data_IF_830410602054
#
_entry.id   IF_830410602054
#
_cell.length_a   1.000
_cell.length_b   1.000
_cell.length_c   1.000
_cell.angle_alpha   90.00
_cell.angle_beta   90.00
_cell.angle_gamma   90.00
#
_symmetry.space_group_name_H-M   'P 1'
#
loop_
_entity.id
_entity.type
_entity.pdbx_description
1 polymer ?
#
# COMPACT_ATOMS: atom_id res chain seq x y z
N UNK A 1 -0.94 -22.37 8.10
CA UNK A 1 -1.33 -22.73 6.26
C UNK A 1 -1.01 -21.24 5.83
N UNK A 2 -0.14 -21.63 4.64
CA UNK A 2 -0.05 -19.99 3.65
C UNK A 2 -1.33 -20.35 2.67
N UNK A 3 -2.08 -18.91 2.19
CA UNK A 3 -2.71 -18.77 1.49
C UNK A 3 -1.70 -18.20 0.75
N UNK A 4 -1.18 -18.65 -0.38
CA UNK A 4 -0.39 -17.65 -1.13
C UNK A 4 -0.69 -16.61 -2.17
N UNK A 5 -1.99 -17.05 -2.50
CA UNK A 5 -2.61 -15.83 -3.54
C UNK A 5 -4.16 -15.66 -3.16
N UNK A 6 -4.45 -14.74 -3.41
CA UNK A 6 -5.81 -13.94 -3.50
C UNK A 6 -6.47 -14.00 -4.91
N UNK A 7 -7.60 -15.17 -5.00
CA UNK A 7 -8.14 -14.98 -6.09
C UNK A 7 -9.58 -14.26 -5.97
N UNK A 8 -10.53 -13.91 -7.11
CA UNK A 8 -11.54 -13.45 -7.16
C UNK A 8 -12.36 -14.14 -6.20
N UNK A 9 -13.33 -13.56 -5.12
CA UNK A 9 -14.08 -14.11 -4.58
C UNK A 9 -13.34 -14.33 -2.75
N UNK A 10 -11.80 -14.30 -2.84
CA UNK A 10 -11.04 -14.81 -1.48
C UNK A 10 -11.23 -13.55 -0.54
N UNK A 11 -11.61 -13.95 0.76
CA UNK A 11 -11.44 -13.11 1.56
C UNK A 11 -10.09 -12.82 2.15
N UNK A 12 -9.78 -10.89 1.96
CA UNK A 12 -8.62 -10.51 2.46
C UNK A 12 -8.62 -10.47 3.66
N UNK A 13 -9.19 -10.77 4.86
CA UNK A 13 -9.00 -10.34 6.10
C UNK A 13 -8.08 -12.02 6.37
N UNK A 14 -7.28 -11.38 7.35
CA UNK A 14 -6.23 -12.78 7.76
C UNK A 14 -6.57 -12.38 9.04
N UNK A 15 -5.52 -13.62 9.74
CA UNK A 15 -5.05 -13.86 11.13
C UNK A 15 -3.98 -12.96 11.43
N UNK A 16 -4.53 -11.85 12.44
CA UNK A 16 -3.81 -10.77 12.25
C UNK A 16 -2.30 -10.99 12.81
N UNK A 17 -1.64 -9.93 12.12
CA UNK A 17 -0.18 -9.95 12.45
C UNK A 17 0.63 -9.44 12.35
N UNK A 18 1.77 -8.47 13.12
CA UNK A 18 1.95 -7.57 13.19
C UNK A 18 3.15 -6.86 11.90
N UNK A 19 2.89 -5.60 12.14
CA UNK A 19 2.94 -4.69 10.94
C UNK A 19 4.93 -4.73 10.86
N UNK A 20 5.36 -5.04 10.15
CA UNK A 20 6.98 -4.55 10.56
C UNK A 20 7.08 -2.99 10.70
N UNK A 21 8.21 -3.12 11.91
CA UNK A 21 8.46 -1.35 12.13
C UNK A 21 9.06 -0.99 10.88
N UNK A 22 8.83 0.33 10.60
CA UNK A 22 9.33 1.11 9.45
C UNK A 22 9.69 2.64 9.99
N UNK A 23 10.51 3.30 9.25
CA UNK A 23 10.75 4.64 9.56
C UNK A 23 10.87 5.38 7.66
N UNK A 24 9.93 5.68 7.76
CA UNK A 24 10.10 6.27 5.87
C UNK A 24 10.11 7.37 5.97
N UNK A 25 11.10 8.49 4.62
CA UNK A 25 10.56 9.38 4.20
C UNK A 25 9.40 9.44 3.57
N UNK A 26 8.74 10.98 3.60
CA UNK A 26 7.54 11.04 3.65
C UNK A 26 7.04 12.40 2.89
N UNK A 27 6.68 12.72 1.47
CA UNK A 27 6.36 13.28 0.59
C UNK A 27 5.96 14.30 0.97
N UNK A 28 5.02 13.91 2.07
CA UNK A 28 4.04 15.36 2.46
C UNK A 28 5.50 15.91 3.79
N UNK A 29 6.32 15.46 3.73
CA UNK A 29 7.81 15.94 4.67
C UNK A 29 7.97 15.16 5.89
N UNK A 30 8.86 15.08 6.22
CA UNK A 30 9.51 14.32 7.28
C UNK A 30 9.19 12.76 7.20
N UNK A 31 9.12 12.23 7.89
CA UNK A 31 9.29 10.82 7.85
C UNK A 31 7.57 10.22 8.68
N UNK A 32 7.12 9.28 8.07
CA UNK A 32 5.94 8.37 8.51
C UNK A 32 6.68 6.86 9.11
N UNK A 33 6.28 6.45 10.63
CA UNK A 33 7.06 5.47 11.21
C UNK A 33 5.71 4.33 12.15
N UNK A 34 5.96 3.39 12.12
CA UNK A 34 4.58 2.73 11.94
C UNK A 34 4.89 3.19 13.60
N UNK A 35 5.52 3.40 14.44
CA UNK A 35 5.63 4.11 16.00
C UNK A 35 4.93 5.37 15.58
N UNK A 36 4.78 6.24 15.06
CA UNK A 36 4.06 7.20 15.01
C UNK A 36 3.00 7.32 14.23
N UNK A 37 2.65 6.04 14.20
CA UNK A 37 0.74 5.39 13.63
C UNK A 37 -0.10 4.82 14.67
N UNK A 38 0.85 4.62 15.94
CA UNK A 38 -0.02 3.98 17.32
C UNK A 38 -0.98 4.65 17.18
N UNK A 39 -2.12 3.90 17.74
CA UNK A 39 -3.52 4.18 17.91
C UNK A 39 -4.17 4.72 16.52
N UNK A 40 -3.30 4.34 15.41
CA UNK A 40 -4.10 4.77 14.57
C UNK A 40 -4.57 3.50 13.45
N UNK A 41 -5.73 3.90 12.77
CA UNK A 41 -5.83 2.86 11.68
C UNK A 41 -4.86 3.41 10.82
N UNK A 42 -4.49 2.47 9.47
CA UNK A 42 -4.02 2.93 8.30
C UNK A 42 -3.62 2.23 7.13
N UNK A 43 -3.80 2.47 5.78
CA UNK A 43 -3.40 1.50 4.70
C UNK A 43 -2.54 1.79 4.03
N UNK A 44 -1.63 0.58 3.71
CA UNK A 44 -0.31 0.83 2.98
C UNK A 44 -1.27 0.46 1.83
N UNK A 45 -0.76 0.77 0.43
CA UNK A 45 -0.76 0.38 -0.73
C UNK A 45 0.71 0.49 -1.84
N UNK A 46 1.33 -1.17 -1.58
CA UNK A 46 2.67 -1.30 -2.67
C UNK A 46 2.52 -1.21 -4.06
N UNK A 47 3.56 -0.52 -4.92
CA UNK A 47 3.29 -0.35 -6.59
C UNK A 47 4.74 -0.42 -6.79
N UNK A 48 4.81 -0.77 -7.69
CA UNK A 48 6.25 -1.41 -8.21
C UNK A 48 6.62 -0.08 -9.15
N UNK A 49 6.14 0.99 -9.45
CA UNK A 49 7.04 1.98 -9.65
C UNK A 49 5.92 3.79 -10.11
N UNK A 50 6.62 4.72 -9.76
CA UNK A 50 5.66 5.83 -10.25
C UNK A 50 5.76 5.96 -11.43
N UNK A 51 4.08 6.80 -11.65
CA UNK A 51 4.51 7.62 -13.02
C UNK A 51 4.29 6.09 -14.61
N UNK A 52 3.92 5.21 -13.68
CA UNK A 52 3.74 3.84 -15.34
C UNK A 52 2.29 3.77 -14.81
N UNK A 53 1.86 3.39 -16.08
CA UNK A 53 0.13 3.16 -16.24
C UNK A 53 -0.58 2.67 -15.16
N UNK A 54 -0.43 1.38 -14.79
CA UNK A 54 -1.34 0.86 -13.97
C UNK A 54 -0.80 1.45 -12.68
N UNK A 55 0.35 1.68 -11.90
CA UNK A 55 0.30 1.74 -10.73
C UNK A 55 -0.09 3.75 -10.84
N UNK A 56 -0.28 4.24 -12.11
CA UNK A 56 -0.89 6.11 -12.28
C UNK A 56 -2.19 5.48 -11.99
N UNK A 57 -2.86 4.51 -12.41
CA UNK A 57 -4.44 4.18 -12.17
C UNK A 57 -5.04 4.21 -10.83
N UNK A 58 -4.01 3.43 -10.38
CA UNK A 58 -4.11 2.84 -8.71
C UNK A 58 -3.94 4.33 -8.17
N UNK A 59 -3.19 4.57 -8.12
CA UNK A 59 -2.72 5.85 -7.53
C UNK A 59 -3.80 7.37 -7.75
N UNK A 60 -4.32 6.97 -8.32
CA UNK A 60 -5.25 8.29 -8.68
C UNK A 60 -6.66 7.77 -7.99
N UNK A 61 -6.84 6.68 -8.03
CA UNK A 61 -8.20 5.54 -7.57
C UNK A 61 -7.97 6.08 -6.47
N UNK A 62 -7.17 5.67 -5.31
CA UNK A 62 -6.59 6.22 -4.29
C UNK A 62 -6.62 7.68 -3.84
N UNK A 63 -6.43 8.48 -4.60
CA UNK A 63 -6.27 9.85 -4.31
C UNK A 63 -8.00 10.29 -4.36
N UNK A 64 -8.58 9.64 -5.36
CA UNK A 64 -10.43 10.50 -5.41
C UNK A 64 -10.78 9.60 -4.32
N UNK A 65 -10.71 8.48 -3.45
CA UNK A 65 -10.90 8.22 -2.85
C UNK A 65 -10.86 8.60 -1.53
N UNK A 66 -9.64 9.21 -1.34
CA UNK A 66 -8.77 9.72 0.09
C UNK A 66 -10.37 10.11 1.01
N UNK A 67 -11.17 11.03 1.07
CA UNK A 67 -12.53 11.44 1.61
C UNK A 67 -13.05 10.51 2.38
N UNK A 68 -12.51 8.99 1.39
CA UNK A 68 -13.76 8.21 2.48
C UNK A 68 -13.11 7.32 3.47
N UNK A 69 -11.79 7.62 2.96
CA UNK A 69 -11.00 6.84 3.88
C UNK A 69 -10.41 7.62 5.43
N UNK A 70 -10.87 8.93 5.02
CA UNK A 70 -10.52 9.94 6.10
C UNK A 70 -11.72 9.83 7.15
N UNK A 71 -13.16 9.72 6.32
CA UNK A 71 -14.27 9.63 6.93
C UNK A 71 -14.21 8.13 8.17
N UNK A 72 -13.75 7.42 7.77
CA UNK A 72 -13.61 6.23 8.27
C UNK A 72 -12.59 6.23 9.63
N UNK A 73 -11.48 7.68 9.93
CA UNK A 73 -10.69 8.04 10.52
C UNK A 73 -9.45 6.78 10.54
N UNK A 74 -9.14 6.42 8.96
CA UNK A 74 -8.07 5.57 8.50
C UNK A 74 -7.12 6.72 7.39
N UNK A 75 -5.75 6.37 7.50
CA UNK A 75 -4.66 7.50 7.42
C UNK A 75 -4.61 6.28 6.01
N UNK A 76 -4.02 6.99 4.88
CA UNK A 76 -3.92 6.20 3.66
C UNK A 76 -2.46 6.82 3.12
N UNK A 77 -1.08 5.44 2.78
CA UNK A 77 -0.05 6.22 2.09
C UNK A 77 -0.02 5.05 1.16
N UNK A 78 0.58 6.00 -0.05
CA UNK A 78 1.14 4.67 -1.47
C UNK A 78 2.61 4.54 -0.57
N UNK A 79 3.34 3.69 -1.19
CA UNK A 79 4.65 3.38 -0.73
C UNK A 79 5.39 2.57 -2.31
N UNK A 80 6.57 3.05 -2.34
CA UNK A 80 7.12 2.41 -3.46
C UNK A 80 8.76 2.67 -3.17
N UNK A 81 9.29 1.45 -4.26
CA UNK A 81 11.06 2.19 -4.01
C UNK A 81 11.56 3.09 -4.82
N UNK A 82 10.98 4.31 -5.33
CA UNK A 82 10.63 5.57 -5.78
C UNK A 82 11.48 6.03 -4.60
N UNK A 83 12.08 7.48 -4.73
CA UNK A 83 12.64 8.10 -3.49
C UNK A 83 11.80 9.51 -4.05
N UNK A 84 11.80 10.71 -2.89
CA UNK A 84 11.24 11.43 -2.58
C UNK A 84 11.10 12.35 -4.03
N UNK A 85 12.41 12.22 -4.73
CA UNK A 85 12.06 13.74 -6.31
C UNK A 85 11.31 12.62 -6.73
N UNK A 86 10.95 11.61 -7.15
CA UNK A 86 10.14 10.73 -8.26
C UNK A 86 8.86 10.85 -7.62
N UNK A 87 8.65 10.75 -6.21
CA UNK A 87 7.09 10.93 -5.57
C UNK A 87 6.45 11.79 -5.85
N UNK A 88 7.16 13.22 -5.70
CA UNK A 88 7.28 14.88 -6.12
C UNK A 88 6.47 15.15 -6.96
N UNK A 89 7.39 14.53 -8.33
CA UNK A 89 7.34 14.85 -9.59
C UNK A 89 6.00 13.88 -10.00
N UNK A 90 5.43 12.96 -9.49
CA UNK A 90 4.62 11.97 -9.64
C UNK A 90 2.92 12.32 -9.08
N UNK A 91 3.08 13.23 -8.13
CA UNK A 91 1.90 13.64 -7.28
C UNK A 91 1.58 15.02 -8.36
N UNK A 92 2.85 15.85 -8.09
CA UNK A 92 2.18 17.02 -8.97
C UNK A 92 1.98 16.94 -10.47
N UNK A 93 2.31 15.84 -10.96
CA UNK A 93 1.57 15.75 -12.19
C UNK A 93 0.00 15.10 -12.11
N UNK A 94 0.14 14.27 -11.43
CA UNK A 94 -1.45 13.66 -11.21
C UNK A 94 -2.71 14.68 -9.99
N UNK A 95 -1.81 15.37 -9.13
CA UNK A 95 -2.39 15.96 -8.34
C UNK A 95 -3.09 15.20 -7.30
N UNK A 96 -2.07 14.34 -6.68
CA UNK A 96 -2.01 12.61 -6.19
C UNK A 96 -2.30 13.39 -4.13
N UNK A 97 -3.22 13.04 -3.31
CA UNK A 97 -3.64 13.93 -2.21
C UNK A 97 -2.89 12.86 -1.08
N UNK A 98 -2.77 12.03 -1.23
CA UNK A 98 -2.19 10.71 -0.55
C UNK A 98 -0.45 11.18 -0.43
N UNK A 99 0.02 10.84 0.65
CA UNK A 99 1.52 10.86 1.00
C UNK A 99 1.87 9.78 0.44
N UNK A 100 3.40 9.69 -0.40
CA UNK A 100 3.67 8.23 -0.98
C UNK A 100 5.15 8.40 -0.41
N UNK A 101 5.28 7.50 0.45
CA UNK A 101 6.76 6.73 1.24
C UNK A 101 7.94 6.49 0.43
N UNK A 102 8.64 6.75 0.76
CA UNK A 102 9.95 6.31 -0.03
C UNK A 102 10.86 5.31 0.74
N UNK A 103 10.56 4.01 0.05
CA UNK A 103 11.40 2.49 0.25
C UNK A 103 12.58 2.10 -0.21
N UNK A 104 14.15 3.13 -0.21
CA UNK A 104 14.69 3.08 -1.71
C UNK A 104 15.00 1.85 -1.49
N UNK A 105 15.70 0.90 -0.40
CA UNK A 105 16.16 0.16 0.11
C UNK A 105 15.00 -1.13 0.22
N UNK A 106 13.89 -1.06 -0.48
CA UNK A 106 13.26 -1.98 -0.24
C UNK A 106 12.75 -2.60 1.38
N UNK A 107 13.39 -1.82 2.21
CA UNK A 107 13.23 -2.98 3.42
C UNK A 107 12.06 -3.03 3.58
N UNK A 108 11.04 -2.22 3.78
CA UNK A 108 9.31 -2.54 4.34
C UNK A 108 9.02 -3.43 3.19
N UNK A 109 9.17 -3.48 1.81
CA UNK A 109 8.74 -4.10 1.30
C UNK A 109 9.15 -5.21 1.00
N UNK A 110 10.20 -5.88 1.60
CA UNK A 110 10.79 -6.88 1.48
C UNK A 110 10.16 -7.65 3.29
N UNK A 111 10.06 -7.06 3.56
CA UNK A 111 9.46 -7.34 5.06
C UNK A 111 8.00 -7.84 5.41
N UNK A 112 8.01 -6.94 4.29
CA UNK A 112 6.03 -7.08 4.15
C UNK A 112 5.55 -8.32 2.79
N UNK A 113 6.97 -9.18 2.74
CA UNK A 113 6.75 -10.44 1.35
C UNK A 113 6.21 -9.85 0.46
N UNK A 114 6.24 -8.73 -0.44
CA UNK A 114 6.05 -7.98 -1.40
C UNK A 114 7.12 -8.07 -2.54
N UNK A 115 8.25 -8.22 -1.94
CA UNK A 115 9.75 -8.14 -3.08
C UNK A 115 9.90 -9.32 -3.54
N UNK A 116 10.36 -10.50 -4.35
CA UNK A 116 11.05 -11.02 -5.52
C UNK A 116 10.74 -11.03 -6.10
N UNK A 117 10.96 -12.03 -6.95
CA UNK A 117 11.75 -12.26 -8.25
C UNK A 117 10.52 -12.68 -9.36
N UNK A 118 10.39 -11.44 -10.63
CA UNK A 118 9.62 -11.65 -11.10
C UNK A 118 10.26 -11.72 -12.92
N UNK A 119 9.16 -12.38 -14.06
CA UNK A 119 9.34 -12.78 -15.08
C UNK A 119 9.03 -11.81 -16.23
N UNK A 120 9.91 -11.10 -17.42
CA UNK A 120 8.78 -10.40 -18.41
C UNK A 120 9.50 -11.15 -19.48
N UNK A 121 9.00 -11.79 -20.61
CA UNK A 121 10.05 -11.99 -21.53
C UNK A 121 10.62 -13.10 -21.57
N UNK A 122 10.78 -13.82 -20.46
CA UNK A 122 12.05 -14.61 -20.06
C UNK A 122 13.23 -14.04 -19.30
N UNK A 123 12.65 -12.91 -18.92
CA UNK A 123 14.15 -12.29 -18.20
C UNK A 123 13.39 -12.12 -16.90
N UNK A 124 14.22 -12.48 -16.03
CA UNK A 124 14.38 -12.44 -14.39
C UNK A 124 14.77 -11.15 -13.87
N UNK A 125 13.55 -10.29 -12.91
CA UNK A 125 13.95 -9.43 -12.08
C UNK A 125 13.52 -8.95 -11.09
N UNK A 126 13.99 -8.46 -9.98
CA UNK A 126 13.80 -8.35 -8.96
C UNK A 126 12.46 -7.14 -8.78
N UNK A 127 11.48 -7.35 -8.16
CA UNK A 127 10.41 -6.25 -8.27
C UNK A 127 9.51 -6.71 -7.16
N UNK A 128 8.47 -4.82 -6.87
CA UNK A 128 7.72 -4.98 -6.04
C UNK A 128 6.13 -5.54 -6.50
N UNK A 129 5.49 -6.60 -5.83
CA UNK A 129 4.24 -7.12 -6.20
C UNK A 129 3.44 -6.07 -5.50
N UNK A 130 2.65 -5.86 -6.30
CA UNK A 130 1.25 -4.71 -5.90
C UNK A 130 0.57 -5.33 -4.64
N UNK A 131 0.67 -4.81 -3.83
CA UNK A 131 0.06 -5.47 -2.45
C UNK A 131 -0.87 -4.07 -1.47
N UNK A 132 -2.07 -4.52 -0.73
CA UNK A 132 -2.31 -3.30 -0.31
C UNK A 132 -2.66 -4.37 1.52
N UNK A 133 -2.32 -3.43 2.33
CA UNK A 133 -2.99 -3.87 3.97
C UNK A 133 -3.00 -3.07 4.49
N UNK A 134 -4.16 -3.79 5.51
CA UNK A 134 -4.77 -2.71 6.33
C UNK A 134 -4.05 -2.92 7.80
N UNK A 135 -4.14 -2.29 8.85
CA UNK A 135 -3.03 -2.21 9.82
C UNK A 135 -4.27 -1.19 10.79
N UNK A 136 -4.72 -2.02 11.61
CA UNK A 136 -5.23 -1.68 12.97
C UNK A 136 -4.77 -0.83 13.75
N UNK A 137 -5.16 -0.19 14.71
CA UNK A 137 -5.06 0.93 15.73
C UNK A 137 -3.41 0.46 16.68
N UNK A 138 -3.68 -1.02 16.58
CA UNK A 138 -2.32 -1.84 17.74
C UNK A 138 -1.43 -2.13 17.02
N UNK A 139 -1.52 -2.33 15.08
CA UNK A 139 -0.35 -2.20 14.41
C UNK A 139 -0.15 -3.44 14.39
N UNK A 140 -1.59 -3.97 14.32
CA UNK A 140 -1.69 -5.44 13.48
C UNK A 140 -2.46 -5.19 12.33
N UNK A 141 -1.50 -6.10 11.08
CA UNK A 141 -1.95 -6.60 9.74
C UNK A 141 -3.61 -7.45 9.91
N UNK A 142 -4.94 -6.48 9.33
CA UNK A 142 -5.77 -7.45 9.78
C UNK A 142 -6.40 -7.76 7.79
N UNK A 143 -5.84 -7.36 7.08
CA UNK A 143 -6.35 -7.72 5.70
C UNK A 143 -5.31 -7.43 4.58
N UNK A 144 -5.07 -8.31 3.85
CA UNK A 144 -4.07 -7.72 2.93
C UNK A 144 -4.34 -8.30 1.32
N UNK A 145 -4.15 -7.74 0.57
CA UNK A 145 -4.46 -8.03 -0.96
C UNK A 145 -3.19 -8.53 -1.67
N UNK A 146 -3.15 -9.25 -2.27
CA UNK A 146 -1.53 -9.25 -2.89
C UNK A 146 -1.64 -9.91 -4.21
N UNK A 147 -0.78 -9.63 -5.26
CA UNK A 147 -0.82 -9.37 -6.21
C UNK A 147 -1.95 -8.49 -7.20
N UNK A 148 -2.23 -7.77 -6.45
CA UNK A 148 -3.69 -6.78 -7.03
C UNK A 148 -3.74 -6.28 -8.15
N UNK A 149 -5.17 -6.81 -8.77
CA UNK A 149 -5.75 -6.22 -9.80
C UNK A 149 -6.14 -4.90 -9.65
N UNK A 150 -6.05 -3.94 -10.29
CA UNK A 150 -6.44 -2.46 -9.73
C UNK A 150 -8.07 -2.32 -10.18
N UNK A 151 -8.73 -2.90 -11.01
CA UNK A 151 -10.49 -3.31 -11.22
C UNK A 151 -11.08 -3.31 -10.06
N UNK A 152 -11.21 -2.18 -9.25
CA UNK A 152 -12.10 -2.48 -8.22
C UNK A 152 -11.47 -2.72 -6.96
N UNK A 153 -10.58 -2.56 -7.13
CA UNK A 153 -9.76 -2.40 -5.90
C UNK A 153 -10.02 -1.77 -4.73
N UNK A 154 -9.89 -0.17 -5.16
CA UNK A 154 -9.84 0.61 -4.26
C UNK A 154 -11.20 -0.06 -3.14
N UNK A 155 -12.64 -0.39 -4.41
CA UNK A 155 -13.71 -0.42 -3.34
C UNK A 155 -13.72 -1.46 -2.32
N UNK A 156 -13.44 -2.58 -2.68
CA UNK A 156 -12.46 -3.60 -2.00
C UNK A 156 -12.79 -3.19 -0.75
N UNK A 157 -11.01 -2.40 -0.70
CA UNK A 157 -10.71 -1.74 0.14
C UNK A 157 -11.34 -1.78 1.72
N UNK A 158 -12.09 -0.46 0.85
CA UNK A 158 -13.33 0.45 1.65
C UNK A 158 -13.88 -0.31 2.29
N UNK A 159 -15.04 -1.54 1.46
CA UNK A 159 -15.65 -2.57 2.26
C UNK A 159 -15.22 -3.20 2.85
N UNK A 160 -13.92 -3.95 2.97
CA UNK A 160 -12.90 -4.42 3.76
C UNK A 160 -13.22 -3.64 5.26
N UNK A 161 -12.52 -2.09 4.89
CA UNK A 161 -12.50 -1.19 6.52
C UNK A 161 -13.53 -1.37 6.94
N UNK A 162 -14.98 -0.89 6.54
CA UNK A 162 -16.38 -0.80 6.81
C UNK A 162 -16.61 -1.95 8.22
N UNK A 163 -16.05 -3.27 6.99
CA UNK A 163 -16.63 -4.51 8.24
C UNK A 163 -15.95 -4.63 9.53
N UNK A 164 -13.93 -4.63 8.96
CA UNK A 164 -13.02 -4.39 10.25
C UNK A 164 -13.73 -3.11 11.43
N UNK A 165 -13.81 -2.47 11.03
CA UNK A 165 -14.68 -0.86 12.02
C UNK A 165 -15.59 -0.98 12.46
N UNK A 166 -16.58 -1.80 11.96
CA UNK A 166 -18.29 -2.09 12.13
C UNK A 166 -18.33 -2.50 14.05
#
# INVERSE_FOLDING_TARGET
MAVSSQKAGTNPVVTPWPCPAFDLPSSAGGHVSKDSLKGQWFVLFLYPADNTPTCTQENCEFSAALPQFEALGVKLFGLSKNDLNDHAKFIHKYGLKMPLLADEMTVLIDALGSWGEKSLYGRKYMGTDRSTFVVDDTGLIRAEWRKVRTKGHVEAVLKTLHQLKA
#
